data_IF_625553385239
#
_entry.id   IF_625553385239
#
_cell.length_a   1.000
_cell.length_b   1.000
_cell.length_c   1.000
_cell.angle_alpha   90.00
_cell.angle_beta   90.00
_cell.angle_gamma   90.00
#
_symmetry.space_group_name_H-M   'P 1'
#
loop_
_entity.id
_entity.type
_entity.pdbx_description
1 polymer ?
#
# COMPACT_ATOMS: atom_id res chain seq x y z
N UNK A 1 -2.97 0.00 23.57
CA UNK A 1 -4.02 0.03 22.87
C UNK A 1 -3.79 -0.23 21.68
N UNK A 2 -4.82 -1.48 20.89
CA UNK A 2 -4.57 -2.04 19.81
C UNK A 2 -4.94 -1.26 18.83
N UNK A 3 -4.12 -0.19 17.98
CA UNK A 3 -4.81 0.58 16.97
C UNK A 3 -5.70 -0.11 15.83
N UNK A 4 -5.51 -1.16 15.36
CA UNK A 4 -6.00 -1.63 14.63
C UNK A 4 -7.47 -2.65 14.64
N UNK A 5 -8.43 -2.06 13.91
CA UNK A 5 -9.95 -2.74 13.90
C UNK A 5 -10.23 -3.72 12.64
N UNK A 6 -10.88 -5.08 13.09
CA UNK A 6 -11.42 -5.95 12.11
C UNK A 6 -12.38 -5.26 11.31
N UNK A 7 -12.11 -5.46 10.13
CA UNK A 7 -13.02 -4.83 9.16
C UNK A 7 -14.51 -5.37 8.89
N UNK A 8 -14.11 -6.86 8.93
CA UNK A 8 -15.10 -7.90 9.29
C UNK A 8 -15.93 -7.40 9.99
N UNK A 9 -15.71 -6.86 11.33
CA UNK A 9 -17.02 -6.75 12.29
C UNK A 9 -17.46 -4.92 12.27
N UNK A 10 -16.02 -3.56 12.09
CA UNK A 10 -16.50 -2.59 12.28
C UNK A 10 -15.50 -2.06 10.80
N UNK A 11 -16.24 -1.28 9.44
CA UNK A 11 -15.41 -0.37 9.08
C UNK A 11 -15.22 0.85 9.47
N UNK A 12 -14.03 1.53 9.37
CA UNK A 12 -14.13 2.99 9.72
C UNK A 12 -14.17 4.11 8.82
N UNK A 13 -14.41 4.91 9.07
CA UNK A 13 -14.27 6.19 8.49
C UNK A 13 -12.85 6.64 8.14
N UNK A 14 -12.69 7.03 6.71
CA UNK A 14 -11.89 7.29 5.96
C UNK A 14 -10.93 8.04 7.16
N UNK A 15 -11.32 9.29 7.48
CA UNK A 15 -10.80 10.22 8.47
C UNK A 15 -9.97 9.68 9.66
N UNK A 16 -10.71 8.21 10.09
CA UNK A 16 -10.20 7.68 11.29
C UNK A 16 -9.33 6.40 11.04
N UNK A 17 -9.47 6.02 9.46
CA UNK A 17 -8.02 4.68 9.22
C UNK A 17 -7.09 6.05 8.79
N UNK A 18 -7.08 6.89 8.58
CA UNK A 18 -5.53 8.37 8.26
C UNK A 18 -5.04 8.31 9.57
N UNK A 19 -5.99 8.23 11.13
CA UNK A 19 -5.76 8.82 12.08
C UNK A 19 -5.23 7.34 13.05
N UNK A 20 -5.37 6.25 12.94
CA UNK A 20 -4.96 4.80 13.13
C UNK A 20 -3.80 5.01 12.49
N UNK A 21 -3.64 5.45 11.20
CA UNK A 21 -2.40 5.13 10.09
C UNK A 21 -1.01 5.70 11.16
N UNK A 22 -1.39 6.78 11.44
CA UNK A 22 -0.82 8.19 11.68
C UNK A 22 0.13 7.56 13.30
N UNK A 23 -0.93 7.38 14.04
CA UNK A 23 -0.65 6.91 15.32
C UNK A 23 -0.02 5.58 15.41
N UNK A 24 -0.24 4.90 14.86
CA UNK A 24 0.53 3.31 14.23
C UNK A 24 2.12 3.48 13.84
N UNK A 25 2.19 4.14 12.75
CA UNK A 25 3.59 4.33 11.99
C UNK A 25 4.55 5.47 13.40
N UNK A 26 3.64 6.02 14.58
CA UNK A 26 4.53 7.15 15.23
C UNK A 26 4.70 8.77 14.94
N UNK A 27 4.04 8.86 13.57
CA UNK A 27 4.54 9.68 12.35
C UNK A 27 4.67 11.04 13.89
N UNK A 28 6.03 11.88 13.43
CA UNK A 28 6.49 13.06 14.64
C UNK A 28 5.71 14.15 13.92
N UNK A 29 4.67 14.12 13.14
CA UNK A 29 3.89 15.52 13.27
C UNK A 29 2.65 15.35 13.91
N UNK A 30 1.82 16.15 14.41
CA UNK A 30 0.40 16.41 15.45
C UNK A 30 -0.38 15.80 13.93
N UNK A 31 -1.53 14.83 14.49
CA UNK A 31 -2.37 14.63 13.48
C UNK A 31 -3.47 15.02 12.41
N UNK A 32 -4.12 16.57 12.95
CA UNK A 32 -4.12 17.38 11.84
C UNK A 32 -3.08 17.78 10.50
N UNK A 33 -2.16 17.99 10.95
CA UNK A 33 -1.14 18.15 9.98
C UNK A 33 -1.01 17.18 9.01
N UNK A 34 -0.86 15.60 9.14
CA UNK A 34 -0.70 14.73 9.01
C UNK A 34 -2.20 13.96 8.14
N UNK A 35 -3.28 14.85 8.29
CA UNK A 35 -4.45 14.49 7.63
C UNK A 35 -4.59 15.94 6.56
N UNK A 36 -4.00 16.28 6.63
CA UNK A 36 -3.62 17.94 5.57
C UNK A 36 -2.87 17.57 4.85
N UNK A 37 -1.81 16.85 5.11
CA UNK A 37 -0.76 16.55 4.39
C UNK A 37 -1.16 14.86 3.11
N UNK A 38 -1.87 14.33 4.05
CA UNK A 38 -2.86 13.14 3.26
C UNK A 38 -3.55 13.77 2.21
N UNK A 39 -4.42 14.47 2.99
CA UNK A 39 -5.56 15.16 2.25
C UNK A 39 -5.17 16.00 0.61
N UNK A 40 -3.85 16.56 1.00
CA UNK A 40 -2.88 17.25 -0.25
C UNK A 40 -2.60 16.00 -1.17
N UNK A 41 -1.92 15.38 -0.46
CA UNK A 41 -1.54 14.01 -1.34
C UNK A 41 -2.46 13.66 -2.32
N UNK A 42 -3.72 13.10 -1.74
CA UNK A 42 -4.91 12.46 -2.71
C UNK A 42 -5.21 13.66 -3.90
N UNK A 43 -4.65 14.96 -3.75
CA UNK A 43 -5.57 15.69 -5.47
C UNK A 43 -4.28 16.04 -6.22
N UNK A 44 -2.99 15.77 -5.84
CA UNK A 44 -2.10 15.70 -6.64
C UNK A 44 -2.35 15.08 -8.20
N UNK A 45 -2.30 15.42 -9.03
CA UNK A 45 -2.23 14.50 -10.68
C UNK A 45 -1.36 13.34 -10.64
N UNK A 46 -1.83 12.68 -10.80
CA UNK A 46 -1.46 11.12 -10.49
C UNK A 46 -1.42 10.39 -9.90
N UNK A 47 -1.93 10.86 -8.95
CA UNK A 47 -2.50 10.13 -7.45
C UNK A 47 -3.56 9.13 -7.53
N UNK A 48 -3.59 7.96 -7.16
CA UNK A 48 -4.68 7.10 -7.12
C UNK A 48 -5.01 6.84 -5.66
N UNK A 49 -6.27 6.25 -5.56
CA UNK A 49 -6.40 5.42 -3.89
C UNK A 49 -6.98 4.74 -4.03
N UNK A 50 -7.01 3.84 -3.02
CA UNK A 50 -7.79 2.39 -3.37
C UNK A 50 -8.60 1.96 -1.85
N UNK A 51 -9.58 1.67 -1.47
CA UNK A 51 -9.02 1.39 -0.09
C UNK A 51 -9.78 -0.15 0.03
N UNK A 52 -9.54 -0.80 0.83
CA UNK A 52 -9.89 -2.15 0.86
C UNK A 52 -10.10 -2.02 2.45
N UNK A 53 -10.89 -3.12 3.26
CA UNK A 53 -11.25 -2.84 4.58
C UNK A 53 -11.05 -1.44 5.06
N UNK A 54 -10.30 -1.53 6.50
CA UNK A 54 -9.57 -0.60 6.87
C UNK A 54 -7.93 -0.31 6.25
N UNK A 55 -7.86 -1.12 5.56
CA UNK A 55 -6.83 -0.05 4.71
C UNK A 55 -6.76 0.63 3.33
N UNK A 56 -5.79 1.82 3.83
CA UNK A 56 -6.20 2.59 2.37
C UNK A 56 -4.92 2.91 1.17
N UNK A 57 -4.54 2.45 0.47
CA UNK A 57 -3.38 2.26 -0.84
C UNK A 57 -3.89 3.63 -1.55
N UNK A 58 -2.57 4.11 -1.45
CA UNK A 58 -2.29 5.19 -2.21
C UNK A 58 -0.77 5.00 -3.12
N UNK A 59 -1.40 5.30 -4.49
CA UNK A 59 -0.48 4.83 -5.51
C UNK A 59 -0.08 6.45 -6.47
N UNK A 60 1.18 7.21 -6.49
CA UNK A 60 1.41 7.61 -7.48
C UNK A 60 2.36 7.35 -9.03
N UNK A 61 1.40 7.22 -9.81
CA UNK A 61 1.50 7.59 -10.93
C UNK A 61 3.18 8.04 -11.41
N UNK A 62 4.18 7.02 -12.03
CA UNK A 62 5.69 7.00 -12.64
C UNK A 62 5.96 7.14 -13.79
N UNK A 63 4.77 7.14 -14.84
CA UNK A 63 4.90 6.59 -16.05
C UNK A 63 5.04 5.43 -16.24
N UNK A 64 4.92 5.15 -17.70
CA UNK A 64 5.18 3.36 -18.01
C UNK A 64 4.90 2.37 -17.23
N UNK A 65 3.70 2.53 -17.16
CA UNK A 65 2.96 1.45 -16.41
C UNK A 65 3.22 1.27 -14.50
N UNK A 66 4.07 2.07 -13.58
CA UNK A 66 4.90 1.72 -12.68
C UNK A 66 4.30 3.24 -11.81
N UNK A 67 4.26 2.45 -10.42
CA UNK A 67 3.45 3.23 -9.47
C UNK A 67 4.37 3.55 -8.30
N UNK A 68 4.58 4.70 -7.25
CA UNK A 68 5.38 4.44 -6.10
C UNK A 68 3.79 4.53 -4.76
N UNK A 69 3.50 2.80 -4.61
CA UNK A 69 2.53 2.64 -3.97
C UNK A 69 2.99 3.26 -1.89
N UNK A 70 2.35 3.36 -1.11
CA UNK A 70 1.91 3.34 -0.18
C UNK A 70 0.80 2.57 0.54
N UNK A 71 0.79 2.32 1.75
CA UNK A 71 -0.36 1.52 2.36
C UNK A 71 -0.67 2.49 3.78
N UNK A 72 -1.40 3.05 4.13
CA UNK A 72 -2.01 3.13 5.40
C UNK A 72 -3.49 2.30 5.97
N UNK A 73 -2.90 1.30 7.12
CA UNK A 73 -3.53 0.50 7.33
C UNK A 73 -3.82 0.58 9.18
N UNK A 74 -5.03 0.53 9.10
CA UNK A 74 -5.62 0.64 10.58
C UNK A 74 -6.63 -0.78 10.47
N UNK A 75 -6.51 -1.95 10.21
CA UNK A 75 -6.81 -3.25 9.95
C UNK A 75 -5.98 -4.32 10.23
N UNK A 76 -6.70 -5.10 10.67
CA UNK A 76 -5.84 -6.51 11.91
C UNK A 76 -5.15 -7.20 10.78
N UNK A 77 -4.03 -7.82 11.34
CA UNK A 77 -2.95 -8.58 10.16
C UNK A 77 -3.74 -9.24 9.11
N UNK A 78 -4.80 -10.24 10.04
CA UNK A 78 -5.26 -11.44 8.94
C UNK A 78 -6.07 -10.36 7.66
N UNK A 79 -6.38 -9.58 8.11
CA UNK A 79 -7.49 -8.78 6.75
C UNK A 79 -6.06 -7.80 5.60
N UNK A 80 -5.54 -7.24 6.95
CA UNK A 80 -4.40 -6.57 5.91
C UNK A 80 -3.61 -7.64 4.98
N UNK A 81 -3.48 -8.65 4.89
CA UNK A 81 -2.61 -9.62 4.03
C UNK A 81 -4.04 -10.06 3.00
N UNK A 82 -4.98 -9.81 3.16
CA UNK A 82 -5.80 -10.17 2.17
C UNK A 82 -6.24 -8.87 1.63
N UNK A 83 -6.54 -7.48 2.19
CA UNK A 83 -6.32 -6.34 1.30
C UNK A 83 -5.39 -5.56 0.38
N UNK A 84 -4.31 -6.36 0.77
CA UNK A 84 -3.17 -6.03 -0.28
C UNK A 84 -3.17 -7.22 -1.37
N UNK A 85 -3.46 -8.44 -1.24
CA UNK A 85 -3.51 -9.17 -2.34
C UNK A 85 -4.65 -8.75 -3.40
N UNK A 86 -5.93 -8.00 -2.97
CA UNK A 86 -7.21 -7.64 -3.86
C UNK A 86 -6.39 -6.13 -4.30
N UNK A 87 -5.67 -5.28 -3.25
CA UNK A 87 -4.69 -4.39 -4.16
C UNK A 87 -4.01 -4.81 -5.46
N UNK A 88 -3.47 -5.60 -5.46
CA UNK A 88 -2.29 -5.89 -6.31
C UNK A 88 -3.17 -6.30 -7.74
N UNK A 89 -4.30 -7.08 -7.53
CA UNK A 89 -5.18 -7.26 -8.49
C UNK A 89 -5.63 -5.67 -9.11
N UNK A 90 -6.41 -5.11 -8.27
CA UNK A 90 -6.78 -3.55 -8.53
C UNK A 90 -5.91 -2.71 -9.52
N UNK A 91 -4.50 -2.94 -9.04
CA UNK A 91 -3.31 -2.20 -9.16
C UNK A 91 -3.11 -3.16 -10.98
N UNK A 92 -3.52 -3.92 -11.51
CA UNK A 92 -3.24 -4.55 -12.37
C UNK A 92 -3.45 -4.48 -13.28
N UNK A 93 -5.44 -4.62 -12.59
CA UNK A 93 -6.49 -4.44 -13.89
C UNK A 93 -6.16 -3.11 -14.20
N UNK A 94 -6.01 -1.74 -13.44
CA UNK A 94 -5.70 -0.53 -13.53
C UNK A 94 -4.63 0.27 -14.34
N UNK A 95 -3.65 -1.00 -14.79
CA UNK A 95 -2.81 -0.76 -16.12
C UNK A 95 -1.41 -0.80 -15.63
N UNK A 96 -0.93 -0.83 -14.38
CA UNK A 96 0.27 -0.56 -13.75
C UNK A 96 0.59 -2.43 -13.47
N UNK A 97 2.31 -1.95 -14.15
CA UNK A 97 2.68 -3.90 -14.53
C UNK A 97 4.01 -3.70 -12.95
N UNK A 98 4.45 -2.81 -12.36
CA UNK A 98 5.05 -2.71 -11.30
C UNK A 98 4.64 -1.92 -10.23
N UNK A 99 4.88 -2.04 -9.22
CA UNK A 99 4.85 -1.11 -7.78
C UNK A 99 6.19 -0.96 -6.65
N UNK A 100 6.22 0.51 -6.67
CA UNK A 100 7.30 0.49 -6.10
C UNK A 100 7.09 0.90 -4.56
N UNK A 101 7.23 0.19 -2.96
CA UNK A 101 6.82 0.41 -2.04
C UNK A 101 8.17 0.38 -1.36
N UNK A 102 8.34 1.63 -0.27
CA UNK A 102 9.42 1.37 1.02
C UNK A 102 8.46 1.54 2.42
N UNK A 103 9.68 0.78 2.94
CA UNK A 103 8.95 0.69 4.61
C UNK A 103 10.14 0.37 5.20
N UNK A 104 10.09 0.41 6.85
CA UNK A 104 10.80 0.45 7.33
C UNK A 104 10.80 -0.97 8.45
N UNK A 105 9.83 -1.51 9.03
CA UNK A 105 10.23 -2.99 9.48
C UNK A 105 9.95 -4.23 8.38
N UNK A 106 11.36 -4.69 8.60
CA UNK A 106 11.51 -6.04 7.82
C UNK A 106 10.71 -7.09 7.67
N UNK A 107 9.92 -7.25 8.96
CA UNK A 107 8.75 -8.31 8.47
C UNK A 107 7.59 -7.84 7.38
N UNK A 108 7.96 -7.15 6.85
CA UNK A 108 6.83 -6.94 5.78
C UNK A 108 7.54 -7.65 4.65
N UNK A 109 8.26 -7.79 4.06
CA UNK A 109 8.66 -9.19 3.50
C UNK A 109 8.07 -10.41 2.86
N UNK A 110 7.59 -10.53 4.66
CA UNK A 110 6.92 -11.81 4.47
C UNK A 110 5.32 -11.50 4.17
N UNK A 111 4.93 -10.40 3.75
CA UNK A 111 3.69 -9.71 3.12
C UNK A 111 3.71 -10.37 1.39
N UNK A 112 5.33 -9.72 1.26
CA UNK A 112 5.27 -9.73 -0.23
C UNK A 112 5.61 -11.44 -0.62
N UNK A 113 6.15 -11.68 0.10
CA UNK A 113 5.89 -13.87 -0.19
C UNK A 113 4.37 -14.25 -0.20
N UNK A 114 3.81 -13.78 0.60
CA UNK A 114 2.35 -13.93 0.64
C UNK A 114 1.43 -13.83 -0.46
N UNK A 115 1.73 -12.60 -1.19
CA UNK A 115 1.16 -12.32 -1.91
C UNK A 115 1.57 -12.46 -3.32
N UNK A 116 3.00 -12.81 -3.50
CA UNK A 116 3.47 -13.71 -4.85
C UNK A 116 3.03 -15.01 -4.78
N UNK A 117 3.32 -15.36 -3.69
CA UNK A 117 2.44 -17.04 -3.81
C UNK A 117 0.70 -17.38 -3.61
N UNK A 118 0.23 -16.23 -3.73
CA UNK A 118 -1.31 -16.35 -4.12
C UNK A 118 -1.54 -16.54 -5.31
N UNK A 119 -1.17 -16.29 -6.26
CA UNK A 119 -1.28 -16.91 -7.89
C UNK A 119 -2.21 -15.86 -8.44
N UNK A 120 -2.90 -14.89 -8.10
CA UNK A 120 -3.74 -13.82 -8.69
C UNK A 120 -2.92 -13.50 -9.73
N UNK A 121 -2.41 -13.12 -10.06
CA UNK A 121 -1.51 -12.69 -10.90
C UNK A 121 -0.38 -13.76 -11.58
N UNK A 122 -0.69 -13.97 -12.90
CA UNK A 122 0.22 -15.19 -13.50
C UNK A 122 2.08 -13.65 -13.07
N UNK A 123 3.08 -14.78 -13.44
CA UNK A 123 4.39 -13.90 -13.39
C UNK A 123 4.42 -12.93 -12.72
N UNK A 124 3.79 -12.86 -11.42
CA UNK A 124 4.44 -12.19 -9.93
C UNK A 124 5.43 -12.48 -9.55
N UNK A 125 6.33 -11.33 -8.96
CA UNK A 125 7.58 -11.65 -8.50
C UNK A 125 7.73 -10.70 -7.70
N UNK A 126 8.79 -10.38 -6.98
CA UNK A 126 9.33 -9.06 -6.29
C UNK A 126 10.87 -8.96 -5.98
N UNK A 127 11.51 -7.87 -5.89
CA UNK A 127 12.80 -7.80 -5.76
C UNK A 127 13.00 -6.59 -4.14
N UNK A 128 13.70 -7.01 -3.77
CA UNK A 128 13.27 -6.26 -2.33
C UNK A 128 15.11 -5.89 -2.25
N UNK A 129 15.33 -4.65 -1.25
CA UNK A 129 16.61 -4.18 -1.48
C UNK A 129 16.48 -3.24 0.36
N UNK A 130 17.82 -3.59 0.73
CA UNK A 130 18.10 -2.74 2.02
C UNK A 130 18.60 -0.80 1.60
N UNK A 131 17.40 -0.12 1.84
CA UNK A 131 18.48 1.52 1.70
C UNK A 131 19.55 2.20 2.85
N UNK A 132 20.01 2.80 2.46
CA UNK A 132 21.25 3.54 3.10
C UNK A 132 20.65 4.31 4.60
N UNK A 133 19.83 4.42 4.63
CA UNK A 133 19.05 4.37 5.98
C UNK A 133 18.61 3.73 6.64
N UNK A 134 18.47 2.75 6.47
CA UNK A 134 18.09 0.92 7.12
C UNK A 134 16.55 1.06 7.08
N UNK A 135 15.68 1.55 6.16
CA UNK A 135 14.68 1.44 5.50
C UNK A 135 14.63 0.07 4.34
N UNK A 136 13.77 -0.44 4.07
CA UNK A 136 13.39 -0.80 3.03
C UNK A 136 12.68 -0.73 2.02
N UNK A 137 13.25 -1.22 0.84
CA UNK A 137 12.98 -0.91 -0.82
C UNK A 137 12.27 -2.24 -1.42
N UNK A 138 10.82 -2.45 -2.10
CA UNK A 138 10.22 -3.59 -2.25
C UNK A 138 9.82 -2.80 -4.17
N UNK A 139 10.39 -3.83 -5.35
CA UNK A 139 9.77 -3.61 -6.25
C UNK A 139 8.84 -4.78 -6.69
N UNK A 140 7.58 -5.08 -6.64
CA UNK A 140 6.72 -6.18 -6.95
C UNK A 140 6.31 -5.93 -9.10
N UNK A 141 6.34 -7.35 -8.82
CA UNK A 141 5.81 -6.95 -10.84
C UNK A 141 4.52 -7.57 -10.27
N UNK A 142 3.63 -7.17 -10.84
CA UNK A 142 2.15 -7.44 -10.26
C UNK A 142 1.35 -8.38 -11.80
N UNK A 143 2.13 -8.67 -12.51
CA UNK A 143 1.79 -9.57 -13.64
C UNK A 143 2.77 -9.32 -14.89
N UNK A 144 2.27 -9.96 -16.26
CA UNK A 144 3.11 -10.22 -17.07
C UNK A 144 3.06 -8.53 -17.71
N UNK A 145 4.56 -7.51 -18.14
CA UNK A 145 4.53 -6.59 -18.50
C UNK A 145 3.72 -6.31 -20.21
N UNK A 146 2.49 -5.42 -19.98
CA UNK A 146 1.99 -4.81 -21.10
C UNK A 146 2.53 -3.90 -22.21
N UNK A 147 3.32 -3.28 -21.59
CA UNK A 147 4.29 -2.04 -22.20
C UNK A 147 2.92 -1.11 -22.61
N UNK A 148 3.89 0.41 -23.15
CA UNK A 148 3.17 1.80 -23.49
C UNK A 148 2.55 2.28 -22.12
N UNK A 149 1.95 3.17 -21.62
CA UNK A 149 1.39 4.03 -20.95
C UNK A 149 0.07 3.61 -20.12
N UNK A 150 -0.08 3.58 -19.11
CA UNK A 150 -1.58 3.54 -18.24
C UNK A 150 -2.41 5.00 -19.16
#
# INVERSE_FOLDING_TARGET
>A
MDGFVDSNQQLLPTEDIIQRAAMITQAPEAYPQVYQSIAAELQKPGCQFFRQGNTLFIVHHLGHREGYARALNADVAKNYVRNSIDFVVMAYNLGYDRLIIDFDDQKLFQLFDIIVNSEVNPEMGYTGEEMTDGSYRVTIALGPERGGEI
#
